data_IF_890957258054
#
_entry.id   IF_890957258054
#
_cell.length_a   1.000
_cell.length_b   1.000
_cell.length_c   1.000
_cell.angle_alpha   90.00
_cell.angle_beta   90.00
_cell.angle_gamma   90.00
#
_symmetry.space_group_name_H-M   'P 1'
#
loop_
_entity.id
_entity.type
_entity.pdbx_description
1 polymer ?
#
# COMPACT_ATOMS: atom_id res chain seq x y z
N UNK A 1 2.88 12.44 -14.92
CA UNK A 1 3.58 11.37 -14.73
C UNK A 1 3.71 10.27 -14.41
N UNK A 2 3.45 10.33 -14.52
CA UNK A 2 3.23 9.78 -13.47
C UNK A 2 3.89 8.22 -12.87
N UNK A 3 3.89 8.69 -11.65
CA UNK A 3 4.51 7.64 -11.02
C UNK A 3 4.05 6.07 -11.04
N UNK A 4 2.48 6.65 -11.17
CA UNK A 4 1.68 5.05 -11.04
C UNK A 4 0.77 5.20 -12.22
N UNK A 5 1.06 5.42 -13.71
CA UNK A 5 0.53 5.94 -14.96
C UNK A 5 -0.86 5.53 -14.38
N UNK A 6 -1.26 3.99 -14.40
CA UNK A 6 -2.24 3.43 -14.45
C UNK A 6 -2.89 2.96 -13.18
N UNK A 7 -2.31 3.50 -12.08
CA UNK A 7 -2.60 3.34 -10.64
C UNK A 7 -2.62 1.66 -10.30
N UNK A 8 -1.42 1.16 -11.14
CA UNK A 8 -0.67 -0.09 -11.11
C UNK A 8 0.46 -0.06 -9.86
N UNK A 9 0.56 -0.84 -8.97
CA UNK A 9 1.57 -0.95 -7.71
C UNK A 9 2.36 -2.04 -8.61
N UNK A 10 3.76 -1.47 -8.10
CA UNK A 10 4.67 -2.53 -8.64
C UNK A 10 4.33 -4.02 -8.25
N UNK A 11 4.73 -5.07 -9.41
CA UNK A 11 4.00 -6.27 -8.68
C UNK A 11 5.08 -7.10 -7.00
N UNK A 12 6.26 -6.60 -7.87
CA UNK A 12 7.40 -6.71 -6.25
C UNK A 12 6.41 -6.35 -4.61
N UNK A 13 6.05 -4.84 -4.84
CA UNK A 13 5.27 -4.34 -3.86
C UNK A 13 4.11 -5.20 -3.12
N UNK A 14 3.98 -5.22 -4.60
CA UNK A 14 2.41 -5.85 -4.53
C UNK A 14 2.21 -7.27 -3.23
N UNK A 15 3.10 -7.71 -3.79
CA UNK A 15 3.25 -8.96 -2.69
C UNK A 15 3.83 -9.00 -1.60
N UNK A 16 4.74 -7.65 -1.17
CA UNK A 16 5.20 -7.35 0.07
C UNK A 16 3.77 -7.29 0.70
N UNK A 17 3.10 -6.80 0.06
CA UNK A 17 1.85 -6.07 1.00
C UNK A 17 0.85 -6.94 1.42
N UNK A 18 0.69 -8.20 1.00
CA UNK A 18 0.19 -9.12 0.75
C UNK A 18 0.59 -9.76 1.65
N UNK A 19 2.21 -10.27 1.60
CA UNK A 19 2.84 -10.94 2.53
C UNK A 19 2.59 -10.27 4.35
N UNK A 20 3.14 -9.09 4.20
CA UNK A 20 2.45 -8.56 5.34
C UNK A 20 0.97 -8.09 5.90
N UNK A 21 -0.02 -8.72 5.11
CA UNK A 21 -1.34 -8.78 5.81
C UNK A 21 -1.69 -9.96 5.94
N UNK A 22 -0.96 -11.06 5.61
CA UNK A 22 -1.43 -12.28 5.49
C UNK A 22 -0.50 -12.46 7.21
N UNK A 23 0.59 -11.75 7.20
CA UNK A 23 1.48 -12.12 9.36
C UNK A 23 0.52 -10.76 10.05
N UNK A 24 -0.48 -9.94 9.18
CA UNK A 24 -1.11 -9.09 10.57
C UNK A 24 -2.08 -9.93 11.05
N UNK A 25 -2.43 -9.35 11.98
CA UNK A 25 -3.73 -9.99 12.82
C UNK A 25 -4.84 -8.82 12.59
N UNK A 26 -4.40 -7.62 11.86
CA UNK A 26 -5.67 -6.65 11.79
C UNK A 26 -5.08 -6.12 10.58
N UNK A 27 -6.32 -4.92 10.28
CA UNK A 27 -5.45 -3.54 9.05
C UNK A 27 -4.63 -2.72 9.77
N UNK A 28 -5.26 -2.28 11.41
CA UNK A 28 -4.34 -1.95 11.96
C UNK A 28 -2.73 -1.61 11.88
N UNK A 29 -2.58 -3.37 12.48
CA UNK A 29 -1.21 -3.83 12.63
C UNK A 29 -0.86 -4.18 11.14
N UNK A 30 -1.22 -4.27 10.33
CA UNK A 30 -0.91 -4.24 8.76
C UNK A 30 -0.23 -3.29 8.62
N UNK A 31 -0.96 -2.07 8.62
CA UNK A 31 -0.78 -0.84 8.23
C UNK A 31 0.79 -0.49 9.21
N UNK A 32 0.93 -0.65 10.49
CA UNK A 32 1.92 -0.50 11.22
C UNK A 32 3.48 -1.28 10.62
N UNK A 33 3.19 -2.56 10.40
CA UNK A 33 3.99 -3.45 9.92
C UNK A 33 4.16 -2.61 8.25
N UNK A 34 3.56 -2.08 7.59
CA UNK A 34 4.59 -1.34 6.52
C UNK A 34 5.16 -0.20 6.65
N UNK A 35 4.76 0.55 7.67
CA UNK A 35 5.73 1.82 7.95
C UNK A 35 6.78 1.32 8.65
N UNK A 36 6.93 -0.20 9.14
CA UNK A 36 8.30 -0.18 9.14
C UNK A 36 9.33 -0.68 7.63
N UNK A 37 8.98 -0.67 6.67
CA UNK A 37 9.19 -0.92 5.71
C UNK A 37 9.69 0.31 4.79
N UNK A 38 8.39 1.55 5.38
CA UNK A 38 8.78 3.10 4.66
C UNK A 38 7.22 2.71 3.96
N UNK A 39 6.41 2.18 3.85
CA UNK A 39 5.28 2.11 3.29
C UNK A 39 4.24 2.73 3.76
N UNK A 40 2.89 3.44 3.14
CA UNK A 40 1.93 3.60 3.97
C UNK A 40 0.91 3.34 3.49
N UNK A 41 -0.35 3.55 3.88
CA UNK A 41 -2.04 3.34 2.89
C UNK A 41 -2.57 5.20 3.20
N UNK A 42 -3.07 5.14 2.19
CA UNK A 42 -3.82 6.96 2.84
C UNK A 42 -4.94 6.30 1.95
N UNK A 43 -6.23 6.69 2.64
CA UNK A 43 -7.58 6.43 2.53
C UNK A 43 -8.27 7.50 1.93
N UNK A 44 -8.68 7.37 0.75
CA UNK A 44 -9.38 8.57 0.46
C UNK A 44 -10.43 7.94 -0.60
N UNK A 45 -11.83 7.94 0.17
CA UNK A 45 -13.22 7.76 0.04
C UNK A 45 -13.18 6.41 -0.07
N UNK A 46 -13.54 5.42 -0.96
CA UNK A 46 -13.65 3.69 -1.16
C UNK A 46 -12.21 3.61 -1.65
N UNK A 47 -11.25 4.49 -2.00
CA UNK A 47 -10.00 3.90 -2.10
C UNK A 47 -8.46 4.15 -1.75
N UNK A 48 -7.59 3.37 -1.61
CA UNK A 48 -6.79 2.71 -0.86
C UNK A 48 -5.49 3.09 -1.73
N UNK A 49 -4.70 4.14 -0.96
CA UNK A 49 -3.54 4.40 -1.92
C UNK A 49 -1.98 4.23 -0.82
N UNK A 50 -1.37 3.36 -1.95
CA UNK A 50 -0.23 2.91 -1.23
C UNK A 50 1.23 4.16 -1.27
N UNK A 51 1.43 5.04 -0.44
CA UNK A 51 2.06 5.63 -0.45
C UNK A 51 3.98 5.29 0.38
N UNK A 52 4.53 6.18 -0.20
CA UNK A 52 6.15 5.80 0.08
C UNK A 52 5.99 7.03 1.42
N UNK A 53 6.39 6.62 2.61
CA UNK A 53 5.94 7.74 3.55
C UNK A 53 7.53 8.37 3.72
N UNK A 54 8.54 8.45 3.69
CA UNK A 54 9.70 9.33 3.02
C UNK A 54 9.37 10.22 3.13
N UNK A 55 8.79 10.48 1.43
CA UNK A 55 8.40 11.85 0.73
C UNK A 55 6.87 12.01 0.69
N UNK A 56 6.42 11.41 1.13
CA UNK A 56 4.64 10.88 0.71
C UNK A 56 4.19 10.54 -0.60
N UNK A 57 5.06 10.16 -1.26
CA UNK A 57 4.49 9.78 -3.10
C UNK A 57 3.81 8.83 -3.06
N UNK A 58 2.82 8.85 -3.76
CA UNK A 58 1.20 7.77 -4.02
C UNK A 58 2.15 7.00 -5.05
N UNK A 59 2.08 5.82 -4.98
CA UNK A 59 3.07 4.71 -5.61
C UNK A 59 1.83 3.72 -6.19
N UNK A 60 0.65 3.81 -5.87
CA UNK A 60 -0.84 2.96 -6.72
C UNK A 60 -1.70 2.98 -5.69
N UNK A 61 -2.51 2.55 -6.18
CA UNK A 61 -3.80 2.13 -6.01
C UNK A 61 -3.80 0.43 -5.49
N UNK A 62 -4.52 0.29 -4.24
CA UNK A 62 -4.40 -1.15 -3.74
C UNK A 62 -5.73 -1.71 -4.87
N UNK A 63 -5.83 -3.11 -5.32
CA UNK A 63 -6.65 -3.39 -5.59
C UNK A 63 -8.02 -3.79 -4.90
N UNK A 64 -9.15 -3.38 -5.15
CA UNK A 64 -10.84 -3.75 -4.35
C UNK A 64 -10.64 -4.65 -3.88
N UNK A 65 -9.96 -5.95 -4.64
CA UNK A 65 -10.17 -7.57 -3.70
C UNK A 65 -8.96 -7.74 -3.29
N UNK A 66 -8.13 -6.31 -2.37
CA UNK A 66 -6.97 -7.32 -1.70
C UNK A 66 -7.86 -7.26 -0.36
N UNK A 67 -6.92 -8.46 -0.01
CA UNK A 67 -7.20 -8.28 1.67
C UNK A 67 -5.67 -8.58 2.07
#
# INVERSE_FOLDING_TARGET
>A
NGMYENGVIDATLLELLRDERKKALSHREWKFRLAGFGYGIKEDGERKIVTRLLNGTELGLLPVNFR
#
